data_IF_387043218489
#
_entry.id   IF_387043218489
#
_cell.length_a   1.000
_cell.length_b   1.000
_cell.length_c   1.000
_cell.angle_alpha   90.00
_cell.angle_beta   90.00
_cell.angle_gamma   90.00
#
_symmetry.space_group_name_H-M   'P 1'
#
loop_
_entity.id
_entity.type
_entity.pdbx_description
1 polymer ?
#
# COMPACT_ATOMS: atom_id res chain seq x y z
N UNK A 1 -70.25 -18.67 21.43
CA UNK A 1 -68.85 -18.86 21.41
C UNK A 1 -68.43 -18.11 20.88
N UNK A 2 -67.25 -17.70 20.84
CA UNK A 2 -66.33 -16.07 20.25
C UNK A 2 -65.99 -16.15 19.20
N UNK A 3 -66.30 -15.45 18.43
CA UNK A 3 -65.97 -15.42 16.44
C UNK A 3 -64.62 -14.48 16.89
N UNK A 4 -63.29 -14.81 17.11
CA UNK A 4 -62.12 -13.34 16.67
C UNK A 4 -62.03 -13.41 15.31
N UNK A 5 -61.71 -11.56 15.01
CA UNK A 5 -61.52 -11.59 13.97
C UNK A 5 -59.73 -11.74 13.21
N UNK A 6 -59.72 -12.25 12.10
CA UNK A 6 -58.68 -12.19 11.54
C UNK A 6 -57.72 -10.93 11.34
N UNK A 7 -56.89 -10.78 11.84
CA UNK A 7 -56.12 -9.74 11.59
C UNK A 7 -55.78 -9.54 9.96
N UNK A 8 -55.99 -8.97 9.16
CA UNK A 8 -55.17 -8.35 8.04
C UNK A 8 -53.82 -7.98 8.32
N UNK A 9 -52.33 -8.43 7.72
CA UNK A 9 -51.29 -7.74 7.58
C UNK A 9 -51.31 -7.42 6.29
N UNK A 10 -50.45 -6.46 6.79
CA UNK A 10 -50.86 -4.94 5.97
C UNK A 10 -49.41 -5.30 5.11
N UNK A 11 -49.38 -5.18 3.56
CA UNK A 11 -48.69 -5.05 2.82
C UNK A 11 -47.55 -3.84 3.14
N UNK A 12 -46.43 -3.92 3.38
CA UNK A 12 -45.47 -3.05 3.04
C UNK A 12 -45.13 -2.63 2.39
N UNK A 13 -45.43 -1.77 1.45
CA UNK A 13 -44.52 -1.04 0.17
C UNK A 13 -43.10 -1.09 0.18
N UNK A 14 -42.28 -1.39 -1.26
CA UNK A 14 -40.84 -1.64 -0.92
C UNK A 14 -40.59 -0.27 -1.57
N UNK A 15 -39.43 0.14 -0.48
CA UNK A 15 -39.05 1.40 -0.33
C UNK A 15 -38.55 1.52 -1.53
N UNK A 16 -38.37 2.74 -2.49
CA UNK A 16 -37.78 2.93 -3.67
C UNK A 16 -35.97 2.74 -3.94
N UNK A 17 -35.37 2.12 -3.79
CA UNK A 17 -34.13 1.96 -4.00
C UNK A 17 -33.92 3.04 -4.89
N UNK A 18 -32.30 3.27 -4.29
CA UNK A 18 -32.03 4.77 -4.75
C UNK A 18 -31.18 4.19 -6.67
N UNK A 19 -31.98 4.51 -7.47
CA UNK A 19 -31.52 4.61 -8.84
C UNK A 19 -30.03 5.37 -8.74
N UNK A 20 -29.16 4.43 -8.95
CA UNK A 20 -27.96 5.22 -9.42
C UNK A 20 -28.09 5.63 -10.74
N UNK A 21 -27.88 7.26 -10.63
CA UNK A 21 -27.71 8.20 -11.70
C UNK A 21 -26.80 7.98 -12.38
N UNK A 22 -26.73 7.89 -13.98
CA UNK A 22 -25.88 7.30 -15.00
C UNK A 22 -24.88 8.26 -15.58
N UNK A 23 -24.82 9.33 -14.63
CA UNK A 23 -24.04 10.66 -15.11
C UNK A 23 -22.82 11.61 -14.29
N UNK A 24 -22.92 10.64 -13.04
CA UNK A 24 -21.71 11.44 -12.13
C UNK A 24 -20.52 10.77 -12.90
N UNK A 25 -19.43 12.07 -13.15
CA UNK A 25 -18.24 11.27 -13.67
C UNK A 25 -17.67 10.94 -12.65
N UNK A 26 -17.11 9.70 -12.35
CA UNK A 26 -16.40 9.08 -11.23
C UNK A 26 -14.99 9.74 -11.36
N UNK A 27 -14.41 10.10 -10.07
CA UNK A 27 -13.92 10.89 -9.71
C UNK A 27 -12.02 9.94 -9.61
N UNK A 28 -11.96 9.95 -11.06
CA UNK A 28 -10.68 8.47 -10.80
C UNK A 28 -9.36 9.10 -10.29
N UNK A 29 -9.60 9.88 -9.63
CA UNK A 29 -8.34 10.80 -8.67
C UNK A 29 -8.02 9.39 -7.28
N UNK A 30 -8.90 9.15 -6.54
CA UNK A 30 -8.81 7.77 -5.17
C UNK A 30 -8.13 7.10 -6.19
N UNK A 31 -8.40 6.75 -7.47
CA UNK A 31 -7.93 5.14 -7.84
C UNK A 31 -6.41 5.15 -8.85
N UNK A 32 -6.10 6.32 -9.16
CA UNK A 32 -4.81 6.45 -9.33
C UNK A 32 -3.68 6.70 -8.26
N UNK A 33 -3.93 7.86 -7.12
CA UNK A 33 -3.22 7.72 -5.72
C UNK A 33 -3.35 6.05 -4.95
N UNK A 34 -4.83 5.56 -5.32
CA UNK A 34 -4.79 4.25 -4.54
C UNK A 34 -3.68 3.22 -5.08
N UNK A 35 -3.39 3.58 -6.50
CA UNK A 35 -2.43 2.65 -7.42
C UNK A 35 -1.20 2.55 -6.75
N UNK A 36 -0.94 4.08 -7.16
CA UNK A 36 0.58 4.96 -6.01
C UNK A 36 0.95 4.06 -5.02
N UNK A 37 0.19 4.91 -3.83
CA UNK A 37 0.51 4.13 -2.74
C UNK A 37 0.58 2.38 -2.67
N UNK A 38 -0.64 1.96 -3.23
CA UNK A 38 -0.38 0.33 -2.69
C UNK A 38 1.29 0.13 -3.42
N UNK A 39 1.37 0.49 -4.71
CA UNK A 39 2.59 -0.04 -5.41
C UNK A 39 3.88 0.46 -4.13
N UNK A 40 3.84 1.38 -3.82
CA UNK A 40 4.87 2.15 -2.82
C UNK A 40 5.17 1.55 -1.77
N UNK A 41 4.12 0.74 -0.81
CA UNK A 41 3.83 0.25 0.12
C UNK A 41 4.57 -1.05 0.36
N UNK A 42 5.61 -1.43 1.38
CA UNK A 42 6.15 -2.90 1.31
C UNK A 42 5.19 -3.87 0.71
N UNK A 43 5.69 -5.12 0.06
CA UNK A 43 5.41 -6.45 -0.04
C UNK A 43 5.03 -6.82 0.83
N UNK A 44 3.59 -7.29 1.39
CA UNK A 44 3.18 -8.07 2.23
C UNK A 44 3.96 -9.61 2.33
N UNK A 45 4.30 -10.69 3.30
CA UNK A 45 4.32 -11.66 3.75
C UNK A 45 3.37 -12.98 2.77
N UNK A 46 2.33 -12.27 2.55
CA UNK A 46 1.61 -12.75 1.86
C UNK A 46 1.31 -12.46 0.21
N UNK A 47 2.19 -11.65 -0.21
CA UNK A 47 2.20 -11.76 -1.64
C UNK A 47 2.96 -12.40 -1.89
N UNK A 48 3.18 -13.69 -1.91
CA UNK A 48 3.87 -14.75 -2.72
C UNK A 48 3.69 -14.88 -3.75
N UNK A 49 4.80 -15.84 -3.97
CA UNK A 49 4.22 -16.47 -5.77
C UNK A 49 3.56 -16.89 -5.75
N UNK A 50 2.34 -17.42 -6.34
CA UNK A 50 1.20 -17.82 -7.37
C UNK A 50 1.00 -17.31 -8.81
N UNK A 51 -0.49 -17.91 -8.97
CA UNK A 51 -1.12 -17.55 -10.31
C UNK A 51 -2.36 -16.66 -10.10
N UNK A 52 -2.47 -15.83 -11.13
CA UNK A 52 -3.91 -14.74 -11.04
C UNK A 52 -4.81 -16.19 -12.25
N UNK A 53 -5.95 -15.63 -11.99
CA UNK A 53 -7.00 -16.22 -12.47
C UNK A 53 -8.07 -15.34 -13.05
N UNK A 54 -9.03 -15.24 -13.79
CA UNK A 54 -9.87 -14.67 -14.07
C UNK A 54 -11.21 -15.47 -14.62
N UNK A 55 -12.50 -15.57 -13.23
CA UNK A 55 -13.24 -16.63 -13.68
C UNK A 55 -14.62 -15.66 -14.24
N UNK A 56 -15.59 -16.51 -14.97
CA UNK A 56 -17.16 -15.58 -14.81
C UNK A 56 -17.85 -16.97 -14.30
N UNK A 57 -19.19 -16.72 -14.08
CA UNK A 57 -19.91 -17.42 -13.87
C UNK A 57 -20.88 -17.92 -14.81
N UNK A 58 -21.04 -19.10 -15.19
CA UNK A 58 -21.68 -19.51 -16.95
C UNK A 58 -23.32 -19.38 -17.21
N UNK A 59 -23.84 -19.53 -15.93
CA UNK A 59 -25.40 -19.00 -15.80
C UNK A 59 -25.76 -17.67 -15.94
N UNK A 60 -24.75 -16.82 -15.52
CA UNK A 60 -24.86 -15.68 -14.76
C UNK A 60 -23.74 -14.60 -15.25
N UNK A 61 -23.70 -13.88 -16.60
CA UNK A 61 -22.85 -13.42 -17.33
C UNK A 61 -22.84 -12.03 -17.12
N UNK A 62 -24.07 -11.42 -15.87
CA UNK A 62 -24.13 -10.20 -15.67
C UNK A 62 -23.23 -9.90 -14.34
N UNK A 63 -23.04 -10.79 -13.63
CA UNK A 63 -22.41 -10.60 -12.24
C UNK A 63 -20.69 -10.32 -12.92
N UNK A 64 -20.96 -10.23 -14.12
CA UNK A 64 -19.42 -10.04 -14.94
C UNK A 64 -18.25 -11.27 -14.80
N UNK A 65 -16.92 -10.42 -14.22
CA UNK A 65 -15.65 -11.22 -14.19
C UNK A 65 -15.15 -11.16 -12.70
N UNK A 66 -14.65 -12.61 -12.18
CA UNK A 66 -14.01 -12.68 -11.12
C UNK A 66 -12.42 -12.94 -11.10
N UNK A 67 -11.56 -12.06 -10.40
CA UNK A 67 -10.39 -11.68 -10.05
C UNK A 67 -9.65 -12.40 -9.16
N UNK A 68 -8.45 -13.68 -9.25
CA UNK A 68 -8.13 -13.31 -8.11
C UNK A 68 -7.06 -14.55 -8.34
N UNK A 69 -6.14 -14.84 -6.98
CA UNK A 69 -5.07 -15.34 -6.88
C UNK A 69 -5.15 -16.84 -6.42
N UNK A 70 -4.33 -17.65 -6.56
CA UNK A 70 -3.93 -18.86 -6.52
C UNK A 70 -2.65 -19.54 -6.18
N UNK A 71 -2.25 -20.32 -4.79
CA UNK A 71 -0.84 -20.93 -5.16
C UNK A 71 -0.65 -22.47 -5.96
N UNK A 72 -2.18 -22.69 -6.19
CA UNK A 72 -2.32 -24.02 -6.84
C UNK A 72 -1.93 -24.22 -8.09
N UNK A 73 -1.07 -25.45 -8.70
CA UNK A 73 -0.43 -25.06 -10.06
C UNK A 73 -1.98 -25.49 -10.95
N UNK A 74 -2.54 -26.00 -10.61
CA UNK A 74 -3.92 -26.48 -11.57
C UNK A 74 -4.88 -25.44 -11.56
N UNK A 75 -5.62 -25.17 -12.04
CA UNK A 75 -7.08 -24.25 -12.08
C UNK A 75 -7.78 -24.95 -11.32
N UNK A 76 -7.90 -26.49 -11.94
CA UNK A 76 -8.79 -27.37 -11.27
C UNK A 76 -9.34 -27.48 -9.75
N UNK A 77 -7.92 -27.30 -9.11
CA UNK A 77 -8.14 -27.42 -7.33
C UNK A 77 -9.32 -26.10 -7.11
N UNK A 78 -8.57 -24.74 -7.77
CA UNK A 78 -9.29 -23.57 -7.65
C UNK A 78 -10.62 -23.52 -7.95
N UNK A 79 -10.74 -24.17 -9.11
CA UNK A 79 -12.28 -24.57 -9.25
C UNK A 79 -13.60 -25.23 -8.34
N UNK A 80 -12.41 -26.18 -7.87
CA UNK A 80 -13.30 -27.37 -6.88
C UNK A 80 -13.40 -26.69 -5.50
N UNK A 81 -12.51 -25.38 -5.03
CA UNK A 81 -13.03 -24.88 -3.77
C UNK A 81 -13.91 -23.76 -4.75
N UNK A 82 -13.82 -23.28 -4.84
CA UNK A 82 -14.92 -21.96 -5.57
C UNK A 82 -16.11 -22.79 -5.51
N UNK A 83 -16.41 -23.98 -6.73
CA UNK A 83 -17.74 -24.74 -6.55
C UNK A 83 -17.92 -25.49 -4.89
N UNK A 84 -17.60 -25.77 -4.05
CA UNK A 84 -17.56 -26.51 -2.98
C UNK A 84 -18.26 -25.19 -2.02
N UNK A 85 -17.66 -23.61 -1.68
CA UNK A 85 -18.18 -22.63 -1.00
C UNK A 85 -19.31 -22.08 -1.77
N UNK A 86 -19.29 -21.73 -3.10
CA UNK A 86 -20.57 -20.68 -3.57
C UNK A 86 -21.79 -21.47 -4.70
N UNK A 87 -21.41 -22.93 -4.30
CA UNK A 87 -22.07 -23.43 -5.10
C UNK A 87 -22.61 -23.90 -6.96
N UNK A 88 -21.62 -23.09 -7.21
CA UNK A 88 -21.66 -23.50 -8.76
C UNK A 88 -20.18 -23.69 -9.47
N UNK A 89 -19.87 -23.89 -10.63
CA UNK A 89 -18.37 -24.13 -11.39
C UNK A 89 -18.42 -23.08 -12.42
N UNK A 90 -17.41 -22.46 -12.08
CA UNK A 90 -16.91 -21.57 -12.54
C UNK A 90 -16.46 -21.75 -13.91
N UNK A 91 -16.41 -20.48 -15.25
CA UNK A 91 -15.91 -20.99 -16.40
C UNK A 91 -14.52 -20.52 -16.18
N UNK A 92 -13.03 -21.02 -16.49
CA UNK A 92 -11.86 -20.30 -16.59
C UNK A 92 -12.13 -19.76 -18.16
N UNK A 93 -11.60 -18.07 -17.40
CA UNK A 93 -11.70 -17.37 -18.92
C UNK A 93 -10.04 -17.16 -19.04
N UNK A 94 -9.13 -17.22 -17.86
CA UNK A 94 -7.68 -16.45 -17.88
C UNK A 94 -7.31 -17.49 -16.68
N UNK A 95 -5.70 -17.57 -17.07
CA UNK A 95 -5.29 -18.53 -16.02
C UNK A 95 -3.73 -17.97 -16.05
N UNK A 96 -3.05 -17.38 -15.26
CA UNK A 96 -0.91 -17.39 -15.66
C UNK A 96 -0.48 -18.60 -15.98
N UNK A 97 0.17 -18.79 -16.81
CA UNK A 97 0.69 -19.71 -17.35
C UNK A 97 2.16 -20.46 -16.47
N UNK A 98 2.67 -19.50 -15.68
CA UNK A 98 3.36 -19.12 -14.48
C UNK A 98 3.42 -19.20 -13.41
N UNK A 99 3.86 -19.59 -12.09
CA UNK A 99 3.51 -18.79 -11.02
C UNK A 99 4.86 -17.70 -10.95
N UNK A 100 4.31 -16.79 -10.28
CA UNK A 100 5.63 -15.94 -10.20
C UNK A 100 5.36 -14.68 -8.80
N UNK A 101 6.54 -13.91 -8.36
CA UNK A 101 5.96 -13.58 -7.47
C UNK A 101 5.32 -12.17 -7.43
N UNK A 102 5.37 -11.37 -5.98
CA UNK A 102 4.31 -10.60 -5.98
C UNK A 102 2.67 -10.48 -6.24
N UNK A 103 2.19 -11.94 -6.45
CA UNK A 103 1.34 -12.08 -7.15
C UNK A 103 -0.26 -11.54 -6.18
N UNK A 104 0.17 -11.77 -4.93
CA UNK A 104 -0.94 -11.00 -4.65
C UNK A 104 -0.82 -9.47 -4.45
N UNK A 105 0.12 -8.95 -4.96
CA UNK A 105 0.06 -7.19 -4.99
C UNK A 105 -0.68 -7.12 -6.49
N UNK A 106 -0.35 -8.18 -7.48
CA UNK A 106 -1.03 -7.59 -8.60
C UNK A 106 -2.58 -8.37 -8.64
N UNK A 107 -2.58 -8.97 -7.91
CA UNK A 107 -4.88 -9.58 -7.19
C UNK A 107 -4.78 -7.85 -6.82
N UNK A 108 -4.35 -6.95 -5.82
CA UNK A 108 -4.98 -6.23 -5.35
C UNK A 108 -4.57 -4.98 -6.47
N UNK A 109 -3.66 -4.80 -7.35
CA UNK A 109 -3.78 -3.77 -7.89
C UNK A 109 -4.61 -3.77 -9.03
N UNK A 110 -5.00 -4.77 -9.70
CA UNK A 110 -5.66 -5.29 -10.24
C UNK A 110 -7.41 -4.62 -9.89
N UNK A 111 -7.97 -5.19 -8.36
CA UNK A 111 -8.45 -4.60 -8.20
C UNK A 111 -9.04 -3.51 -7.32
N UNK A 112 -7.99 -2.55 -7.32
CA UNK A 112 -8.33 -0.81 -7.39
C UNK A 112 -8.19 -0.31 -9.05
N UNK A 113 -7.35 -1.33 -9.90
CA UNK A 113 -7.88 -0.32 -11.53
C UNK A 113 -8.99 -0.74 -11.98
N UNK A 114 -9.89 -2.32 -11.42
CA UNK A 114 -11.25 -2.16 -11.49
C UNK A 114 -12.18 -1.80 -10.47
N UNK A 115 -12.00 -0.84 -9.66
CA UNK A 115 -12.93 -0.89 -8.59
C UNK A 115 -14.00 -0.13 -8.73
N UNK A 116 -14.21 0.91 -9.69
CA UNK A 116 -15.15 1.78 -10.37
C UNK A 116 -16.21 0.55 -11.30
N UNK A 117 -15.93 -0.51 -11.36
CA UNK A 117 -16.56 -1.33 -12.07
C UNK A 117 -16.94 -2.70 -10.87
N UNK A 118 -16.88 -2.13 -9.80
CA UNK A 118 -16.96 -3.36 -8.98
C UNK A 118 -18.29 -3.88 -8.58
N UNK A 119 -18.61 -4.95 -9.08
CA UNK A 119 -19.77 -5.74 -8.68
C UNK A 119 -19.97 -6.44 -7.47
N UNK A 120 -20.39 -5.58 -6.48
CA UNK A 120 -20.48 -6.89 -5.35
C UNK A 120 -21.79 -7.82 -5.15
N UNK A 121 -21.51 -8.58 -4.93
CA UNK A 121 -22.76 -10.17 -4.77
C UNK A 121 -22.48 -11.42 -3.88
N UNK A 122 -23.92 -11.09 -3.51
CA UNK A 122 -23.70 -12.08 -1.77
C UNK A 122 -23.94 -13.23 -2.64
N UNK A 123 -23.20 -14.96 -2.42
CA UNK A 123 -23.70 -16.03 -2.70
C UNK A 123 -24.36 -16.62 -1.49
N UNK A 124 -24.92 -17.85 -2.02
CA UNK A 124 -25.62 -18.61 -0.73
C UNK A 124 -24.99 -19.77 -1.11
N UNK A 125 -23.95 -19.76 0.05
CA UNK A 125 -23.34 -21.01 0.42
C UNK A 125 -24.24 -22.31 1.11
N UNK A 126 -24.71 -23.13 0.55
CA UNK A 126 -24.90 -24.03 1.49
C UNK A 126 -23.58 -24.77 2.05
N UNK A 127 -23.34 -24.92 3.34
CA UNK A 127 -22.19 -25.64 3.45
C UNK A 127 -23.19 -27.16 3.94
N UNK A 128 -22.83 -28.31 3.19
CA UNK A 128 -23.38 -29.30 2.78
C UNK A 128 -22.95 -29.95 4.52
N UNK A 129 -22.10 -29.78 5.15
CA UNK A 129 -21.85 -30.43 6.26
C UNK A 129 -22.56 -29.84 7.46
N UNK A 130 -23.08 -28.85 7.31
CA UNK A 130 -23.66 -27.98 8.94
C UNK A 130 -25.39 -27.84 8.25
N UNK A 131 -25.88 -27.82 6.72
CA UNK A 131 -27.14 -27.76 6.33
C UNK A 131 -27.70 -26.30 7.14
N UNK A 132 -26.59 -24.63 7.01
CA UNK A 132 -27.11 -23.96 7.08
C UNK A 132 -26.11 -22.84 6.19
N UNK A 133 -27.36 -22.28 5.24
CA UNK A 133 -26.99 -21.22 4.75
C UNK A 133 -26.27 -20.29 4.94
N UNK A 134 -25.38 -20.11 4.49
CA UNK A 134 -24.21 -18.68 5.14
C UNK A 134 -24.80 -17.95 3.79
N UNK A 135 -24.61 -16.72 4.06
CA UNK A 135 -24.63 -15.77 3.04
C UNK A 135 -22.88 -15.17 2.77
N UNK A 136 -22.29 -15.42 1.86
CA UNK A 136 -20.73 -15.12 1.66
C UNK A 136 -21.06 -13.79 0.56
N UNK A 137 -20.62 -12.64 1.31
CA UNK A 137 -20.47 -11.56 -0.06
C UNK A 137 -19.00 -11.77 -0.77
N UNK A 138 -19.14 -11.60 -2.14
CA UNK A 138 -17.49 -11.17 -3.21
C UNK A 138 -17.66 -9.60 -3.44
N UNK A 139 -16.69 -9.34 -3.58
CA UNK A 139 -16.03 -7.76 -3.30
C UNK A 139 -15.24 -8.05 -4.97
N UNK A 140 -14.55 -9.18 -5.28
CA UNK A 140 -13.78 -9.76 -6.51
C UNK A 140 -14.65 -9.87 -7.27
N UNK A 141 -15.72 -9.00 -7.59
CA UNK A 141 -15.86 -9.26 -9.01
C UNK A 141 -16.62 -7.76 -9.74
N UNK A 142 -16.41 -7.98 -10.84
CA UNK A 142 -15.94 -6.68 -11.82
C UNK A 142 -17.16 -6.89 -13.11
N UNK A 143 -17.50 -5.95 -13.58
CA UNK A 143 -18.83 -5.31 -14.23
C UNK A 143 -18.19 -5.07 -15.49
N UNK A 144 -17.23 -6.02 -16.59
CA UNK A 144 -16.14 -5.30 -17.70
C UNK A 144 -16.58 -6.75 -18.21
N UNK A 145 -15.93 -6.18 -19.74
CA UNK A 145 -15.37 -7.29 -21.11
C UNK A 145 -15.09 -8.28 -20.33
N UNK A 146 -14.52 -9.70 -20.88
CA UNK A 146 -13.90 -10.43 -20.95
C UNK A 146 -12.14 -10.00 -21.19
N UNK A 147 -12.39 -9.26 -22.49
CA UNK A 147 -10.96 -8.87 -22.92
C UNK A 147 -10.56 -7.92 -21.88
N UNK A 148 -10.88 -6.71 -21.42
CA UNK A 148 -10.90 -6.12 -20.96
C UNK A 148 -10.44 -6.31 -19.14
N UNK A 149 -11.13 -7.58 -18.65
CA UNK A 149 -10.58 -7.82 -17.11
C UNK A 149 -9.22 -9.09 -17.61
N UNK A 150 -9.12 -9.37 -18.77
CA UNK A 150 -7.91 -10.60 -19.39
C UNK A 150 -6.88 -8.95 -19.25
N UNK A 151 -6.66 -8.01 -20.03
CA UNK A 151 -6.07 -7.16 -20.41
C UNK A 151 -5.24 -6.27 -19.04
N UNK A 152 -6.36 -6.41 -18.09
CA UNK A 152 -5.89 -5.20 -17.14
C UNK A 152 -5.69 -6.39 -15.99
N UNK A 153 -5.32 -7.88 -16.27
CA UNK A 153 -4.30 -8.71 -15.25
C UNK A 153 -3.62 -8.67 -15.96
N UNK A 154 -3.63 -8.82 -17.76
CA UNK A 154 -2.03 -8.91 -18.19
C UNK A 154 -1.08 -7.81 -18.09
N UNK A 155 -1.50 -6.55 -18.03
CA UNK A 155 -0.97 -5.31 -17.78
C UNK A 155 0.24 -5.25 -16.33
N UNK A 156 -0.64 -5.44 -15.67
CA UNK A 156 0.07 -5.96 -13.93
C UNK A 156 0.71 -6.75 -14.24
N UNK A 157 0.21 -8.35 -14.03
CA UNK A 157 1.40 -9.08 -14.33
C UNK A 157 2.16 -8.99 -15.17
N UNK A 158 2.33 -8.49 -16.24
CA UNK A 158 3.81 -8.49 -17.19
C UNK A 158 4.87 -7.33 -16.55
N UNK A 159 3.87 -6.11 -16.16
CA UNK A 159 5.21 -5.13 -15.52
C UNK A 159 5.32 -6.06 -14.05
N UNK A 160 4.72 -6.70 -13.03
CA UNK A 160 5.78 -7.98 -12.14
C UNK A 160 6.66 -8.35 -12.23
N UNK A 161 6.18 -9.14 -13.52
CA UNK A 161 7.57 -10.55 -14.09
C UNK A 161 8.33 -9.47 -14.64
N UNK A 162 8.05 -8.88 -15.98
CA UNK A 162 9.20 -8.30 -16.80
C UNK A 162 10.23 -7.17 -16.35
N UNK A 163 9.49 -6.12 -15.53
CA UNK A 163 10.27 -5.43 -14.83
C UNK A 163 10.29 -5.16 -13.55
N UNK A 164 10.23 -6.04 -12.92
CA UNK A 164 10.50 -6.59 -11.32
C UNK A 164 11.28 -5.31 -10.84
N UNK A 165 9.96 -4.67 -10.21
CA UNK A 165 9.68 -3.37 -9.89
C UNK A 165 10.58 -3.00 -8.37
N UNK A 166 10.91 -4.23 -7.75
CA UNK A 166 10.96 -4.61 -6.29
C UNK A 166 12.56 -5.11 -6.49
N UNK A 167 13.31 -4.55 -5.94
CA UNK A 167 14.75 -4.93 -5.27
C UNK A 167 14.68 -6.36 -3.85
N UNK A 168 15.67 -6.91 -3.94
CA UNK A 168 15.92 -7.92 -2.72
C UNK A 168 15.29 -7.08 -1.66
N UNK A 169 15.46 -6.21 -1.21
CA UNK A 169 14.85 -5.38 0.39
C UNK A 169 13.50 -5.34 -0.05
N UNK A 170 12.89 -5.66 -0.90
CA UNK A 170 10.92 -5.56 -1.22
C UNK A 170 10.65 -4.23 -1.58
N UNK A 171 11.54 -3.23 -1.30
CA UNK A 171 11.51 -1.79 -1.78
C UNK A 171 11.53 -1.42 -3.27
N UNK A 172 10.71 -0.61 -3.81
CA UNK A 172 10.27 -0.12 -5.23
C UNK A 172 12.15 0.36 -5.09
N UNK A 173 13.12 -0.13 -6.59
CA UNK A 173 14.00 -0.13 -6.87
C UNK A 173 13.94 2.05 -7.19
N UNK A 174 15.24 2.44 -7.02
CA UNK A 174 15.36 3.64 -7.15
C UNK A 174 15.29 4.00 -8.40
N UNK A 175 14.99 3.45 -9.54
CA UNK A 175 14.29 3.90 -11.50
C UNK A 175 12.88 3.95 -11.13
N UNK A 176 12.34 2.67 -10.27
CA UNK A 176 10.79 2.58 -10.37
C UNK A 176 9.98 4.03 -9.41
N UNK A 177 11.15 4.13 -7.92
CA UNK A 177 10.59 5.36 -7.59
C UNK A 177 10.62 6.80 -8.07
N UNK A 178 11.87 6.71 -8.83
CA UNK A 178 12.13 7.89 -9.76
C UNK A 178 11.17 8.06 -10.69
N UNK A 179 10.43 6.81 -11.49
CA UNK A 179 9.79 6.89 -12.57
C UNK A 179 8.30 7.37 -12.43
N UNK A 180 7.75 6.74 -11.28
CA UNK A 180 6.37 6.72 -10.60
C UNK A 180 6.46 8.66 -10.07
N UNK A 181 7.59 9.11 -9.74
CA UNK A 181 7.20 10.68 -9.79
C UNK A 181 7.32 11.18 -10.83
N UNK A 182 8.47 10.92 -11.66
CA UNK A 182 8.90 12.05 -12.49
C UNK A 182 7.23 11.56 -13.74
N UNK A 183 6.89 10.46 -13.88
CA UNK A 183 5.51 10.06 -14.98
C UNK A 183 4.44 10.19 -14.37
N UNK A 184 4.23 10.76 -13.17
CA UNK A 184 3.20 11.47 -12.22
C UNK A 184 2.83 12.76 -13.05
N UNK A 185 1.45 12.62 -13.88
CA UNK A 185 1.13 13.62 -14.73
C UNK A 185 0.59 14.64 -13.72
N UNK A 186 1.19 15.91 -14.27
CA UNK A 186 0.59 17.13 -13.10
C UNK A 186 -1.06 17.45 -13.71
N UNK A 187 -2.02 17.80 -12.76
CA UNK A 187 -3.39 17.50 -13.32
C UNK A 187 -3.79 18.71 -13.06
N UNK A 188 -3.39 19.57 -14.20
CA UNK A 188 -4.37 20.56 -14.51
C UNK A 188 -5.38 20.64 -15.20
N UNK A 189 -5.94 19.52 -15.68
CA UNK A 189 -7.03 19.83 -16.91
C UNK A 189 -7.94 19.25 -16.29
N UNK A 190 -9.04 20.00 -15.81
CA UNK A 190 -10.19 19.40 -15.09
C UNK A 190 -11.12 18.91 -15.77
N UNK A 191 -10.94 17.61 -16.65
CA UNK A 191 -11.74 16.65 -17.51
C UNK A 191 -11.81 15.44 -16.71
N UNK A 192 -12.75 15.01 -16.60
CA UNK A 192 -13.42 13.72 -16.16
C UNK A 192 -12.81 12.91 -16.84
N UNK A 193 -11.79 12.32 -16.47
CA UNK A 193 -10.99 11.05 -17.00
C UNK A 193 -12.04 9.99 -17.07
N UNK A 194 -11.94 9.43 -18.57
CA UNK A 194 -12.97 7.94 -18.26
C UNK A 194 -12.11 6.94 -18.06
N UNK A 195 -12.66 6.10 -17.72
CA UNK A 195 -11.39 5.01 -16.83
C UNK A 195 -11.00 4.22 -18.28
N UNK A 196 -11.01 3.85 -19.63
CA UNK A 196 -10.31 3.81 -20.29
C UNK A 196 -9.54 4.67 -20.67
N UNK A 197 -9.38 6.12 -20.24
CA UNK A 197 -7.97 7.23 -20.57
C UNK A 197 -6.95 6.67 -19.37
N UNK A 198 -7.66 6.47 -17.99
CA UNK A 198 -6.74 5.82 -17.49
C UNK A 198 -6.32 4.54 -17.48
N UNK A 199 -6.75 3.60 -17.91
CA UNK A 199 -5.83 2.50 -18.63
C UNK A 199 -5.11 2.42 -19.22
N UNK A 200 -5.09 3.54 -20.40
CA UNK A 200 -3.71 3.73 -21.29
C UNK A 200 -2.78 4.64 -20.69
N UNK A 201 -3.64 5.64 -19.41
CA UNK A 201 -2.43 6.23 -18.99
C UNK A 201 -1.38 5.22 -17.94
N UNK A 202 -2.12 4.39 -17.71
CA UNK A 202 -1.33 3.57 -16.80
C UNK A 202 0.02 2.59 -17.25
N UNK A 203 -0.67 2.24 -18.57
CA UNK A 203 -0.04 1.88 -19.82
C UNK A 203 1.41 2.68 -19.74
N UNK A 204 1.19 4.08 -19.97
CA UNK A 204 2.37 5.06 -20.44
C UNK A 204 3.41 4.85 -19.18
N UNK A 205 2.57 4.56 -17.53
CA UNK A 205 3.67 5.18 -16.49
C UNK A 205 3.86 3.84 -16.27
N UNK A 206 3.89 2.47 -16.75
CA UNK A 206 4.16 1.08 -16.38
C UNK A 206 5.19 0.61 -17.80
N UNK A 207 5.43 1.80 -18.68
CA UNK A 207 6.34 1.54 -20.02
C UNK A 207 7.66 1.05 -19.26
N UNK A 208 8.52 -0.44 -20.08
CA UNK A 208 9.73 -0.36 -19.29
C UNK A 208 10.82 1.17 -19.59
N UNK A 209 11.39 0.90 -18.54
CA UNK A 209 12.64 2.19 -18.12
C UNK A 209 13.81 2.35 -19.39
N UNK A 210 13.83 3.51 -20.16
CA UNK A 210 14.29 3.69 -20.48
C UNK A 210 16.22 3.61 -20.31
N UNK A 211 16.99 3.67 -21.36
CA UNK A 211 18.33 3.75 -20.99
C UNK A 211 18.96 4.94 -20.34
N UNK A 212 18.07 6.25 -20.31
CA UNK A 212 17.91 8.01 -20.12
C UNK A 212 17.45 7.53 -18.77
N UNK A 213 16.22 7.22 -18.40
CA UNK A 213 15.50 6.93 -17.07
C UNK A 213 16.98 6.54 -15.91
N UNK A 214 17.45 5.32 -16.40
CA UNK A 214 18.69 4.72 -15.56
C UNK A 214 19.43 5.93 -15.06
N UNK A 215 19.99 6.46 -16.23
CA UNK A 215 21.28 7.40 -16.12
C UNK A 215 20.30 8.52 -15.00
N UNK A 216 19.24 9.34 -15.45
CA UNK A 216 18.79 10.45 -14.69
C UNK A 216 18.74 9.79 -13.56
N UNK A 217 18.29 8.57 -13.11
CA UNK A 217 18.35 8.20 -11.60
C UNK A 217 19.80 8.31 -11.04
N UNK A 218 20.50 7.25 -11.55
CA UNK A 218 21.97 7.56 -11.01
C UNK A 218 22.05 8.55 -10.81
N UNK A 219 22.13 9.47 -11.77
CA UNK A 219 22.47 10.78 -11.62
C UNK A 219 22.19 11.56 -10.39
N UNK A 220 20.67 11.52 -10.47
CA UNK A 220 19.75 12.55 -9.29
C UNK A 220 20.33 11.65 -8.24
N UNK A 221 20.38 10.39 -7.78
CA UNK A 221 21.12 9.63 -6.51
C UNK A 221 22.38 9.70 -6.38
N UNK A 222 23.23 10.29 -7.13
CA UNK A 222 24.63 10.33 -6.85
C UNK A 222 24.78 11.90 -6.31
N UNK A 223 23.55 13.02 -7.01
CA UNK A 223 23.91 14.38 -6.88
C UNK A 223 23.14 14.26 -5.15
N UNK A 224 22.50 13.59 -4.61
CA UNK A 224 21.66 13.96 -3.77
C UNK A 224 22.51 12.89 -2.50
N UNK A 225 23.48 12.03 -2.63
CA UNK A 225 24.48 11.25 -2.33
C UNK A 225 25.61 12.41 -1.54
N UNK A 226 26.11 13.30 -2.93
CA UNK A 226 26.97 13.88 -2.66
C UNK A 226 26.52 15.40 -1.65
N UNK A 227 25.58 15.72 -1.97
CA UNK A 227 25.19 17.14 -1.12
C UNK A 227 25.12 16.45 0.47
N UNK A 228 24.85 15.18 0.64
CA UNK A 228 24.43 14.88 1.78
C UNK A 228 25.85 14.42 2.42
N UNK A 229 26.84 13.78 1.86
CA UNK A 229 28.24 14.47 1.84
C UNK A 229 28.63 15.02 2.43
N UNK A 230 28.66 16.19 1.41
CA UNK A 230 29.01 17.79 1.39
C UNK A 230 28.52 18.54 3.01
N UNK A 231 27.29 18.24 3.30
CA UNK A 231 26.43 18.25 4.58
C UNK A 231 27.41 18.10 5.85
N UNK A 232 27.41 16.73 5.66
CA UNK A 232 28.00 16.01 6.90
C UNK A 232 29.48 16.31 6.98
N UNK A 233 30.55 16.64 6.09
CA UNK A 233 31.86 16.92 5.78
C UNK A 233 32.07 18.40 6.19
N UNK A 234 31.11 19.21 5.92
CA UNK A 234 30.95 20.55 6.55
C UNK A 234 30.82 20.56 7.98
N UNK A 235 29.52 20.27 8.56
CA UNK A 235 29.33 19.43 10.15
C UNK A 235 30.42 18.80 11.11
N UNK A 236 31.19 18.29 10.46
CA UNK A 236 32.42 17.51 10.90
C UNK A 236 33.81 18.62 10.52
N UNK A 237 33.93 19.49 9.72
CA UNK A 237 35.26 20.39 9.85
C UNK A 237 34.85 21.68 10.63
N UNK A 238 33.27 21.64 10.80
CA UNK A 238 33.06 23.09 11.86
C UNK A 238 33.39 21.98 13.32
N UNK A 239 32.64 21.31 13.72
CA UNK A 239 33.22 20.67 14.66
C UNK A 239 34.76 20.23 15.02
N UNK A 240 35.22 19.98 14.62
CA UNK A 240 36.73 19.84 14.50
C UNK A 240 37.25 21.17 14.40
N UNK A 241 37.49 22.10 13.62
CA UNK A 241 37.36 23.29 14.07
C UNK A 241 37.14 24.06 15.41
N UNK A 242 35.88 23.82 15.81
CA UNK A 242 35.88 24.19 17.36
C UNK A 242 35.73 24.07 18.50
N UNK A 243 36.37 22.31 18.51
CA UNK A 243 37.21 21.43 19.37
C UNK A 243 38.14 21.30 19.29
N UNK A 244 39.34 21.53 18.29
CA UNK A 244 40.27 21.34 17.71
C UNK A 244 41.33 20.64 18.54
N UNK A 245 41.41 21.44 19.81
CA UNK A 245 42.44 21.30 20.98
C UNK A 245 41.62 19.51 21.46
N UNK A 246 40.36 19.79 21.85
CA UNK A 246 39.90 18.69 22.27
C UNK A 246 40.40 17.11 21.95
N UNK A 247 40.19 17.36 20.11
CA UNK A 247 40.12 16.37 19.27
C UNK A 247 41.33 15.69 19.11
N UNK A 248 42.61 16.85 19.35
CA UNK A 248 44.12 16.63 19.40
C UNK A 248 44.68 15.78 20.46
N UNK A 249 44.26 16.50 22.01
CA UNK A 249 44.30 15.81 23.33
C UNK A 249 43.61 14.42 23.00
N UNK A 250 42.79 13.71 22.82
CA UNK A 250 42.12 12.63 22.56
C UNK A 250 42.96 11.61 21.73
N UNK A 251 43.51 12.00 20.64
CA UNK A 251 44.23 11.73 19.57
C UNK A 251 45.66 10.84 20.36
N UNK A 252 46.44 12.09 20.79
CA UNK A 252 47.56 12.43 21.67
C UNK A 252 47.21 11.43 22.55
N UNK A 253 46.01 11.20 24.00
CA UNK A 253 46.35 9.99 24.48
C UNK A 253 45.81 8.71 24.02
N UNK A 254 45.20 8.86 23.15
CA UNK A 254 44.82 7.18 22.32
C UNK A 254 46.60 6.59 22.17
N UNK A 255 47.22 7.52 21.10
CA UNK A 255 48.07 7.31 20.65
C UNK A 255 49.31 6.90 22.13
N UNK A 256 49.47 7.49 23.11
CA UNK A 256 49.90 7.19 24.39
C UNK A 256 49.95 6.03 24.83
N UNK A 257 48.45 5.51 24.98
CA UNK A 257 48.28 4.61 25.54
C UNK A 257 48.42 3.21 24.76
N UNK A 258 48.66 3.79 23.29
CA UNK A 258 48.98 2.53 22.92
C UNK A 258 50.54 2.03 22.92
N UNK A 259 51.18 3.20 22.66
CA UNK A 259 52.44 2.94 22.78
C UNK A 259 53.46 2.29 24.43
N UNK A 260 52.44 3.14 25.23
CA UNK A 260 52.57 3.17 26.58
C UNK A 260 52.53 1.71 27.37
N UNK A 261 51.32 1.04 27.23
CA UNK A 261 50.68 -0.23 27.67
C UNK A 261 50.92 -0.04 29.45
N UNK A 262 50.64 1.30 29.80
CA UNK A 262 50.67 1.42 30.99
C UNK A 262 49.28 2.03 31.93
N UNK A 263 48.86 1.14 32.73
CA UNK A 263 47.44 1.28 33.16
C UNK A 263 47.24 3.00 34.10
N UNK A 264 48.38 3.54 34.51
CA UNK A 264 48.27 4.75 35.26
C UNK A 264 48.20 5.36 34.30
N UNK A 265 48.61 5.96 32.57
CA UNK A 265 47.98 6.33 31.35
C UNK A 265 46.79 6.48 31.03
N UNK A 266 46.02 4.94 30.96
CA UNK A 266 44.66 4.43 30.92
C UNK A 266 43.93 5.28 31.88
N UNK A 267 44.06 5.46 33.24
CA UNK A 267 42.97 6.13 34.06
C UNK A 267 43.29 7.77 33.75
N UNK A 268 44.46 8.28 33.82
CA UNK A 268 44.40 9.53 33.44
C UNK A 268 43.68 9.81 32.04
N UNK A 269 43.63 9.26 31.17
CA UNK A 269 43.17 9.30 29.67
C UNK A 269 41.76 9.43 29.90
N UNK A 270 41.49 8.30 30.82
CA UNK A 270 39.34 8.00 31.09
C UNK A 270 39.34 9.48 31.77
N UNK A 271 40.10 9.98 32.62
CA UNK A 271 39.72 11.43 33.43
C UNK A 271 39.20 12.62 32.21
N UNK A 272 40.44 12.60 31.72
CA UNK A 272 40.47 13.52 30.72
C UNK A 272 39.15 13.18 29.35
N UNK A 273 38.80 11.97 29.19
CA UNK A 273 37.76 11.92 28.19
C UNK A 273 36.49 12.28 28.92
N UNK A 274 36.20 12.28 30.51
CA UNK A 274 35.31 12.56 31.24
C UNK A 274 34.89 14.17 31.19
N UNK A 275 36.38 14.74 31.44
CA UNK A 275 36.27 16.01 31.28
C UNK A 275 35.61 16.76 30.39
N UNK A 276 36.21 16.50 29.12
CA UNK A 276 35.88 16.84 27.81
C UNK A 276 34.12 16.43 27.47
N UNK A 277 33.98 14.91 27.91
CA UNK A 277 32.30 15.13 27.90
C UNK A 277 31.34 15.94 28.62
N UNK A 278 31.67 16.55 29.61
CA UNK A 278 30.58 17.42 30.44
C UNK A 278 31.31 18.79 29.74
N UNK A 279 32.42 19.20 29.49
CA UNK A 279 32.30 19.96 28.62
C UNK A 279 31.45 20.50 27.48
N UNK A 280 31.76 19.36 26.67
CA UNK A 280 30.83 19.19 25.17
C UNK A 280 29.61 19.32 25.83
N UNK A 281 28.59 18.45 26.30
CA UNK A 281 27.61 18.29 26.84
C UNK A 281 26.96 19.73 27.27
N UNK A 282 27.91 20.81 28.22
CA UNK A 282 27.61 21.66 28.64
C UNK A 282 27.44 22.77 27.15
N UNK A 283 28.02 22.54 26.26
CA UNK A 283 27.83 23.75 24.91
C UNK A 283 26.93 23.31 24.32
N UNK A 284 26.65 21.81 23.83
CA UNK A 284 24.97 21.80 23.43
C UNK A 284 24.10 21.94 24.16
N UNK A 285 22.99 23.37 23.75
CA UNK A 285 21.87 24.06 24.43
C UNK A 285 21.29 22.30 24.08
N UNK A 286 20.52 21.54 25.01
CA UNK A 286 19.62 20.55 24.71
C UNK A 286 18.10 21.71 24.55
N UNK A 287 17.96 22.12 23.87
CA UNK A 287 16.38 22.62 23.12
C UNK A 287 15.28 21.93 24.07
N UNK A 288 14.30 22.20 24.61
CA UNK A 288 13.36 21.44 25.38
C UNK A 288 12.85 21.01 24.13
N UNK A 289 12.57 19.09 24.32
CA UNK A 289 11.36 18.90 23.27
C UNK A 289 10.62 19.87 22.98
N UNK A 290 10.33 20.31 21.73
CA UNK A 290 9.34 21.10 21.47
C UNK A 290 8.18 20.31 21.28
N UNK A 291 7.56 20.62 22.38
CA UNK A 291 6.07 20.50 22.87
C UNK A 291 4.89 20.63 21.61
N UNK A 292 4.54 19.57 21.38
CA UNK A 292 3.85 18.87 20.23
C UNK A 292 2.17 19.69 20.21
N UNK A 293 1.76 19.73 19.14
CA UNK A 293 0.59 20.58 19.32
C UNK A 293 -0.69 19.55 20.06
N UNK A 294 -0.73 20.38 21.30
CA UNK A 294 -1.90 20.04 22.66
C UNK A 294 -2.80 20.01 21.44
N UNK A 295 -3.67 18.96 21.23
CA UNK A 295 -4.76 18.42 20.58
C UNK A 295 -6.22 18.76 21.98
N UNK A 296 -7.01 19.51 21.10
CA UNK A 296 -7.87 20.29 21.90
C UNK A 296 -8.36 19.18 22.83
N UNK A 297 -8.21 19.05 24.17
CA UNK A 297 -9.26 17.68 24.86
C UNK A 297 -10.82 18.26 24.51
N UNK A 298 -11.57 17.10 24.07
CA UNK A 298 -12.79 17.48 23.98
C UNK A 298 -13.72 17.55 25.17
N UNK A 299 -14.22 18.43 25.33
CA UNK A 299 -15.19 18.79 26.74
C UNK A 299 -16.37 18.14 26.62
N UNK A 300 -16.65 16.89 27.18
CA UNK A 300 -18.02 15.96 27.27
C UNK A 300 -18.66 16.37 28.14
N UNK A 301 -19.90 17.42 27.63
CA UNK A 301 -21.04 17.71 28.20
C UNK A 301 -21.43 17.05 28.88
N UNK A 302 -21.52 17.62 30.45
CA UNK A 302 -22.47 16.15 31.04
C UNK A 302 -23.93 16.72 30.80
N UNK A 303 -24.84 15.99 30.27
CA UNK A 303 -26.43 16.62 29.98
C UNK A 303 -26.86 16.44 31.64
N UNK A 304 -28.25 17.34 32.13
CA UNK A 304 -28.27 17.63 33.38
C UNK A 304 -29.89 16.39 33.12
N UNK A 305 -30.31 15.85 33.77
CA UNK A 305 -32.13 15.32 33.47
C UNK A 305 -32.93 16.30 33.66
N UNK A 306 -33.53 16.17 32.78
CA UNK A 306 -35.21 17.05 32.88
C UNK A 306 -35.81 16.91 34.43
N UNK A 307 -36.21 17.30 35.63
CA UNK A 307 -37.46 17.10 36.42
C UNK A 307 -38.38 17.29 35.67
N UNK A 308 -39.58 16.63 36.18
CA UNK A 308 -41.22 16.66 35.73
C UNK A 308 -41.50 17.69 36.09
N UNK A 309 -42.81 18.15 35.35
CA UNK A 309 -43.63 19.01 36.25
C UNK A 309 -44.99 18.42 35.94
N UNK A 310 -45.78 18.28 36.73
CA UNK A 310 -47.04 18.39 37.07
C UNK A 310 -48.21 19.15 36.38
#
# INVERSE_FOLDING_TARGET
MNRSPKRLHAQSEPTPGLTASPNRPIDNRPIHDHLLDELKKMPNPSDNEGKIYVFCHPKRPELGYKVGLTRQANPNERIKQHQKYCNFTPRVVYFSAHPFEYCGRVEKLVHIDLRAHCQPWDCHANHKDSGVTKIQKHEEWFRVSEAFAIQTVKKWETFMRLEKPYGWNRQLTPVWVHLLEKRRFDRTDGCAITHASQCELWSLILASPTTEDHRETLRKNLYDFLRRASITISLARLYLTTFFWQVVTLVYGMATLMICRNGMALSAFAFVLVCAGVAVMSHVQLEPPRQGPQTPTKTRGKVAPRGGAE
#
